data_IF_236346157317
#
_entry.id   IF_236346157317
#
_cell.length_a   1.000
_cell.length_b   1.000
_cell.length_c   1.000
_cell.angle_alpha   90.00
_cell.angle_beta   90.00
_cell.angle_gamma   90.00
#
_symmetry.space_group_name_H-M   'P 1'
#
loop_
_entity.id
_entity.type
_entity.pdbx_description
1 polymer ?
#
# COMPACT_ATOMS: atom_id res chain seq x y z
N UNK A 1 -11.70 3.14 38.25
CA UNK A 1 -9.90 3.65 38.02
C UNK A 1 -10.03 4.56 36.64
N UNK A 2 -9.69 5.76 36.64
CA UNK A 2 -9.70 6.77 35.26
C UNK A 2 -8.57 5.61 34.69
N UNK A 3 -8.58 5.12 33.44
CA UNK A 3 -8.27 4.99 32.39
C UNK A 3 -8.07 6.34 31.39
N UNK A 4 -7.60 7.72 31.88
CA UNK A 4 -8.22 8.61 31.24
C UNK A 4 -7.24 9.56 30.40
N UNK A 5 -5.92 9.63 30.81
CA UNK A 5 -5.00 10.79 30.57
C UNK A 5 -3.01 10.42 30.57
N UNK A 6 -3.10 9.77 30.59
CA UNK A 6 -1.32 9.20 30.82
C UNK A 6 -1.05 8.14 29.57
N UNK A 7 -1.51 7.57 28.86
CA UNK A 7 -1.07 7.05 27.50
C UNK A 7 -1.14 8.19 26.17
N UNK A 8 -1.42 9.05 26.23
CA UNK A 8 -0.76 9.67 25.24
C UNK A 8 0.46 10.25 24.88
N UNK A 9 1.58 9.88 25.81
CA UNK A 9 3.26 9.65 25.06
C UNK A 9 3.39 8.66 24.11
N UNK A 10 2.83 7.27 24.36
CA UNK A 10 3.51 6.04 23.92
C UNK A 10 2.93 5.93 22.36
N UNK A 11 1.52 6.67 22.17
CA UNK A 11 0.74 6.54 20.65
C UNK A 11 1.66 7.33 19.59
N UNK A 12 2.90 7.69 19.59
CA UNK A 12 3.08 8.53 18.56
C UNK A 12 3.91 7.39 17.79
N UNK A 13 4.56 6.57 18.02
CA UNK A 13 5.30 5.12 17.41
C UNK A 13 4.68 4.03 16.95
N UNK A 14 3.77 3.42 18.13
CA UNK A 14 2.88 2.05 18.24
C UNK A 14 1.50 2.61 18.59
N UNK A 15 0.89 3.47 18.47
CA UNK A 15 -0.21 3.84 18.50
C UNK A 15 -1.44 3.15 17.50
N UNK A 16 -0.81 3.68 16.56
CA UNK A 16 -1.81 3.24 15.18
C UNK A 16 -2.09 1.80 14.77
N UNK A 17 -0.83 0.85 15.49
CA UNK A 17 -0.69 -0.24 15.61
C UNK A 17 -1.89 -0.89 16.31
N UNK A 18 -1.58 -0.44 17.61
CA UNK A 18 -2.63 -1.05 18.53
C UNK A 18 -4.47 -0.53 18.33
N UNK A 19 -4.69 1.02 17.73
CA UNK A 19 -5.81 1.37 17.33
C UNK A 19 -6.44 0.45 16.26
N UNK A 20 -5.50 -0.10 15.09
CA UNK A 20 -6.10 -0.75 13.85
C UNK A 20 -6.26 -2.45 14.65
N UNK A 21 -5.39 -3.20 15.70
CA UNK A 21 -5.81 -4.30 16.11
C UNK A 21 -7.06 -3.97 17.06
N UNK A 22 -7.09 -3.27 17.66
CA UNK A 22 -8.68 -2.81 18.49
C UNK A 22 -9.83 -2.67 17.23
N UNK A 23 -9.69 -1.96 16.29
CA UNK A 23 -10.64 -1.96 15.22
C UNK A 23 -10.40 -3.64 14.57
N UNK A 24 -9.50 -4.35 14.54
CA UNK A 24 -10.14 -5.63 13.68
C UNK A 24 -10.42 -6.48 14.63
N UNK A 25 -9.97 -6.64 15.71
CA UNK A 25 -11.16 -7.66 17.04
C UNK A 25 -12.54 -6.76 17.17
N UNK A 26 -12.45 -5.35 17.08
CA UNK A 26 -14.38 -4.82 17.10
C UNK A 26 -14.69 -5.28 16.18
N UNK A 27 -14.34 -6.08 14.73
CA UNK A 27 -14.70 -6.46 13.98
C UNK A 27 -14.93 -5.47 12.55
N UNK A 28 -14.03 -4.49 12.66
CA UNK A 28 -14.07 -3.41 11.61
C UNK A 28 -13.65 -4.58 10.33
N UNK A 29 -14.78 -4.45 9.30
CA UNK A 29 -13.93 -4.77 7.92
C UNK A 29 -12.95 -4.43 7.49
N UNK A 30 -12.00 -5.15 6.79
CA UNK A 30 -10.48 -4.45 6.20
C UNK A 30 -11.50 -5.00 4.82
N UNK A 31 -10.88 -3.95 3.85
CA UNK A 31 -11.29 -4.14 2.55
C UNK A 31 -9.80 -3.68 1.52
N UNK A 32 -9.79 -3.32 0.74
CA UNK A 32 -8.84 -2.98 -0.19
C UNK A 32 -8.58 -1.77 0.02
N UNK A 33 -9.42 -0.60 0.13
CA UNK A 33 -8.88 0.87 0.88
C UNK A 33 -8.25 0.96 1.68
N UNK A 34 -8.37 -0.27 2.44
CA UNK A 34 -7.31 -0.42 4.06
C UNK A 34 -5.73 -0.29 3.72
N UNK A 35 -5.33 -0.94 2.95
CA UNK A 35 -4.31 -1.28 2.07
C UNK A 35 -3.64 0.17 1.46
N UNK A 36 -4.68 0.83 0.58
CA UNK A 36 -4.47 1.63 -0.24
C UNK A 36 -4.34 2.85 0.76
N UNK A 37 -5.02 3.22 1.46
CA UNK A 37 -4.72 4.43 2.55
C UNK A 37 -3.20 4.38 3.39
N UNK A 38 -3.13 2.53 3.54
CA UNK A 38 -1.85 2.75 4.37
C UNK A 38 -0.88 2.77 3.31
N UNK A 39 -0.46 2.27 2.17
CA UNK A 39 0.04 2.66 0.93
C UNK A 39 0.43 3.87 0.91
N UNK A 40 -0.71 5.10 0.86
CA UNK A 40 -0.50 6.16 0.71
C UNK A 40 0.07 6.64 1.39
N UNK A 41 -0.11 6.22 2.58
CA UNK A 41 0.73 7.27 4.26
C UNK A 41 2.01 6.56 4.74
N UNK A 42 2.63 5.85 3.81
CA UNK A 42 3.58 5.32 4.15
C UNK A 42 4.17 4.40 4.83
N UNK A 43 2.70 4.04 5.74
CA UNK A 43 2.66 2.92 7.19
C UNK A 43 2.97 1.53 6.28
N UNK A 44 4.34 1.06 6.27
CA UNK A 44 4.53 -0.51 6.10
C UNK A 44 4.01 -1.11 6.87
N UNK A 45 3.99 -1.19 8.50
CA UNK A 45 3.53 -2.00 9.35
C UNK A 45 1.99 -2.32 9.32
N UNK A 46 1.49 -1.26 8.96
CA UNK A 46 -0.07 -1.22 8.90
C UNK A 46 0.01 -2.06 7.58
N UNK A 47 0.39 -2.02 6.88
CA UNK A 47 0.34 -2.94 5.47
C UNK A 47 0.73 -4.34 5.78
N UNK A 48 1.46 -4.73 6.39
CA UNK A 48 1.81 -5.92 7.02
C UNK A 48 1.22 -6.65 7.95
N UNK A 49 0.02 -5.77 8.72
CA UNK A 49 -0.45 -6.84 9.58
C UNK A 49 -2.21 -6.42 8.98
N UNK A 50 -2.18 -5.49 7.79
CA UNK A 50 -3.35 -5.86 6.73
C UNK A 50 -3.58 -7.18 6.07
N UNK A 51 -2.41 -7.61 5.58
CA UNK A 51 -1.99 -8.82 4.89
C UNK A 51 -2.10 -9.60 5.59
N UNK A 52 -1.72 -9.73 6.66
CA UNK A 52 -1.25 -11.00 7.62
C UNK A 52 -3.00 -11.75 7.93
N UNK A 53 -3.76 -10.81 8.30
CA UNK A 53 -5.45 -10.89 8.73
C UNK A 53 -6.14 -10.74 7.27
N UNK A 54 -5.64 -11.29 6.28
CA UNK A 54 -5.86 -11.56 5.12
C UNK A 54 -6.88 -10.44 4.25
N UNK A 55 -6.29 -9.18 4.69
CA UNK A 55 -7.47 -7.99 3.79
C UNK A 55 -6.75 -8.27 2.79
N UNK A 56 -7.78 -8.01 1.60
CA UNK A 56 -7.69 -8.07 0.02
C UNK A 56 -6.88 -7.01 0.11
N UNK A 57 -5.77 -7.11 -1.38
CA UNK A 57 -5.37 -5.49 -1.99
C UNK A 57 -5.06 -5.73 -3.12
N UNK A 58 -4.75 -4.55 -3.96
CA UNK A 58 -5.03 -4.81 -5.68
C UNK A 58 -3.72 -3.52 -5.97
N UNK A 59 -3.92 -3.44 -7.17
CA UNK A 59 -2.60 -2.62 -7.97
C UNK A 59 -2.80 -1.16 -7.52
N UNK A 60 -3.73 -0.40 -6.68
CA UNK A 60 -3.79 0.69 -6.74
C UNK A 60 -2.71 0.59 -4.95
N UNK A 61 -2.51 -0.41 -4.49
CA UNK A 61 -1.59 -0.24 -3.20
C UNK A 61 -0.64 0.19 -4.23
N UNK A 62 0.05 -0.41 -4.99
CA UNK A 62 1.11 -0.02 -5.32
C UNK A 62 1.13 1.03 -6.09
N UNK A 63 0.26 1.54 -6.93
CA UNK A 63 -0.12 2.88 -7.52
C UNK A 63 0.21 4.22 -6.38
N UNK A 64 -0.25 4.35 -5.26
CA UNK A 64 -0.50 5.15 -4.48
C UNK A 64 1.01 5.21 -3.68
N UNK A 65 1.82 3.69 -3.56
CA UNK A 65 3.26 3.99 -3.07
C UNK A 65 3.69 4.36 -3.86
N UNK A 66 3.69 4.17 -5.38
CA UNK A 66 4.43 5.12 -6.14
C UNK A 66 4.55 6.53 -6.54
N UNK A 67 3.22 6.73 -6.44
CA UNK A 67 2.95 8.28 -6.20
C UNK A 67 3.25 9.07 -5.42
N UNK A 68 3.47 8.54 -4.02
CA UNK A 68 3.80 9.40 -3.01
C UNK A 68 5.15 9.17 -2.81
N UNK A 69 6.02 8.01 -3.16
CA UNK A 69 7.12 8.13 -2.96
C UNK A 69 7.44 6.65 -1.53
N UNK A 70 6.70 6.46 -1.97
CA UNK A 70 6.95 5.37 -0.57
C UNK A 70 7.61 3.83 -1.01
N UNK A 71 9.38 4.17 -1.42
CA UNK A 71 9.86 2.80 -2.08
C UNK A 71 9.72 1.61 -1.22
N UNK A 72 9.54 1.85 -0.25
CA UNK A 72 9.54 0.29 1.23
C UNK A 72 8.58 -0.11 1.21
N UNK A 73 7.47 0.66 0.43
CA UNK A 73 6.04 -0.15 0.63
C UNK A 73 5.65 -1.01 -0.62
N UNK A 74 6.53 -0.15 -1.82
CA UNK A 74 6.66 -0.85 -3.15
C UNK A 74 7.69 -1.90 -3.14
N UNK A 75 8.66 -2.02 -2.45
CA UNK A 75 9.51 -3.68 -2.26
C UNK A 75 8.73 -4.52 -1.91
N UNK A 76 7.96 -4.17 -0.18
CA UNK A 76 7.74 -4.89 0.13
C UNK A 76 6.38 -5.64 -0.29
N UNK A 77 5.91 -4.92 -0.72
CA UNK A 77 4.42 -5.95 -1.69
C UNK A 77 4.66 -6.14 -2.85
N UNK A 78 5.46 -5.69 -3.58
CA UNK A 78 6.27 -6.74 -4.74
C UNK A 78 6.78 -7.74 -4.33
N UNK A 79 7.83 -7.90 -3.52
CA UNK A 79 7.87 -9.21 -3.07
C UNK A 79 6.71 -9.73 -2.04
N UNK A 80 5.57 -9.68 -1.96
CA UNK A 80 4.42 -10.49 -1.09
C UNK A 80 3.49 -10.41 -2.29
N UNK A 81 3.71 -10.80 -3.91
CA UNK A 81 2.97 -11.03 -4.95
C UNK A 81 1.64 -9.91 -5.10
N UNK A 82 1.84 -8.64 -4.79
CA UNK A 82 1.06 -7.79 -5.06
C UNK A 82 0.77 -7.55 -6.45
N UNK A 83 -0.20 -7.68 -6.95
CA UNK A 83 -0.39 -7.57 -8.72
C UNK A 83 -0.10 -6.12 -9.00
N UNK A 84 1.04 -5.93 -9.66
CA UNK A 84 1.16 -4.42 -10.45
C UNK A 84 0.12 -4.22 -11.53
N UNK A 85 -0.52 -2.71 -10.91
CA UNK A 85 -1.66 -2.28 -11.91
C UNK A 85 -0.95 -2.29 -13.43
N UNK A 86 -0.22 -1.97 -13.83
CA UNK A 86 0.97 -1.52 -15.01
C UNK A 86 1.65 -2.43 -15.82
N UNK A 87 1.27 -4.01 -15.39
CA UNK A 87 2.10 -5.02 -16.15
C UNK A 87 1.28 -5.01 -17.42
N UNK A 88 -0.23 -4.00 -17.76
CA UNK A 88 -0.18 -4.03 -18.76
C UNK A 88 -0.03 -2.14 -20.03
N UNK A 89 0.81 -2.83 -20.93
CA UNK A 89 1.23 -1.74 -21.56
C UNK A 89 2.73 -1.19 -21.47
N UNK A 90 3.39 -1.96 -21.69
CA UNK A 90 4.82 -1.91 -22.34
C UNK A 90 5.29 -2.26 -23.28
N UNK A 91 4.65 -3.12 -23.80
CA UNK A 91 5.15 -3.42 -25.65
C UNK A 91 4.30 -2.37 -26.04
N UNK A 92 5.30 -1.03 -26.38
CA UNK A 92 5.32 0.23 -27.05
C UNK A 92 6.31 -0.16 -27.58
N UNK A 93 6.60 -0.89 -28.59
CA UNK A 93 7.61 -1.80 -29.60
C UNK A 93 8.33 -0.29 -30.08
N UNK A 94 9.62 -0.08 -29.81
CA UNK A 94 9.86 0.77 -30.82
C UNK A 94 10.68 0.28 -32.05
N UNK A 95 9.74 0.26 -33.10
CA UNK A 95 9.90 -0.32 -34.56
C UNK A 95 8.82 0.87 -35.12
N UNK A 96 9.30 1.70 -36.05
CA UNK A 96 10.49 1.38 -36.97
C UNK A 96 10.36 2.77 -37.47
N UNK A 97 11.67 3.86 -37.60
CA UNK A 97 11.88 4.94 -38.38
C UNK A 97 12.04 4.48 -39.97
N UNK A 98 10.77 4.32 -40.52
CA UNK A 98 10.99 4.28 -42.24
C UNK A 98 10.88 5.27 -42.81
N UNK A 99 12.14 5.76 -42.93
CA UNK A 99 12.72 7.07 -43.71
C UNK A 99 11.72 6.28 -45.57
N UNK A 100 10.40 7.37 -45.29
CA UNK A 100 10.08 7.28 -47.16
C UNK A 100 11.47 7.95 -47.57
N UNK A 101 12.71 7.72 -48.21
CA UNK A 101 12.92 8.49 -49.35
C UNK A 101 11.86 8.33 -50.52
N UNK A 102 11.65 9.48 -51.21
CA UNK A 102 10.73 9.72 -52.13
C UNK A 102 11.34 10.53 -53.29
N UNK A 103 11.81 9.88 -54.37
CA UNK A 103 12.44 10.62 -55.40
C UNK A 103 12.49 11.68 -55.77
#
# INVERSE_FOLDING_TARGET
MPLGKELVPLLQKGGHLDILKYAHENGCPWDKSTCSSAARGGHLEILKFARDNGCPWDGQTLAHAKWEGHSVILEWAKENGCPDRWDTDSEYIEDSEDSKDDD
#
